data_IF_472541437611
#
_entry.id   IF_472541437611
#
_cell.length_a   1.000
_cell.length_b   1.000
_cell.length_c   1.000
_cell.angle_alpha   90.00
_cell.angle_beta   90.00
_cell.angle_gamma   90.00
#
_symmetry.space_group_name_H-M   'P 1'
#
loop_
_entity.id
_entity.type
_entity.pdbx_description
1 polymer ?
#
# COMPACT_ATOMS: atom_id res chain seq x y z
N UNK A 1 -23.41 -7.66 -5.21
CA UNK A 1 -22.81 -7.85 -6.44
C UNK A 1 -21.55 -8.72 -6.65
N UNK A 2 -20.96 -9.09 -5.02
CA UNK A 2 -20.10 -10.43 -5.51
C UNK A 2 -20.78 -11.80 -6.06
N UNK A 3 -22.03 -11.79 -5.57
CA UNK A 3 -22.45 -13.24 -5.61
C UNK A 3 -22.88 -13.39 -6.99
N UNK A 4 -23.54 -12.32 -7.44
CA UNK A 4 -24.20 -12.19 -8.82
C UNK A 4 -22.46 -12.78 -9.82
N UNK A 5 -21.09 -11.95 -10.09
CA UNK A 5 -20.37 -12.53 -10.35
C UNK A 5 -19.63 -13.40 -9.76
N UNK A 6 -19.81 -14.32 -8.91
CA UNK A 6 -19.45 -15.87 -8.64
C UNK A 6 -20.25 -16.82 -9.61
N UNK A 7 -21.03 -16.46 -9.37
CA UNK A 7 -22.19 -17.20 -10.49
C UNK A 7 -21.62 -17.04 -11.92
N UNK A 8 -21.68 -16.06 -12.55
CA UNK A 8 -21.04 -15.69 -14.23
C UNK A 8 -19.70 -16.56 -14.34
N UNK A 9 -18.80 -15.96 -12.93
CA UNK A 9 -16.96 -16.27 -12.98
C UNK A 9 -17.37 -17.84 -12.85
N UNK A 10 -18.77 -19.08 -12.37
CA UNK A 10 -18.01 -19.99 -12.74
C UNK A 10 -18.64 -20.22 -14.34
N UNK A 11 -19.23 -19.84 -14.86
CA UNK A 11 -19.53 -20.09 -15.99
C UNK A 11 -18.73 -19.35 -17.27
N UNK A 12 -17.66 -18.70 -16.78
CA UNK A 12 -16.81 -17.32 -17.79
C UNK A 12 -15.10 -17.98 -16.71
N UNK A 13 -14.99 -18.83 -16.49
CA UNK A 13 -13.79 -18.93 -15.00
C UNK A 13 -12.33 -18.89 -15.93
N UNK A 14 -12.43 -19.39 -17.30
CA UNK A 14 -11.13 -19.50 -17.81
C UNK A 14 -10.85 -17.66 -18.78
N UNK A 15 -11.93 -17.33 -18.87
CA UNK A 15 -11.68 -15.15 -19.24
C UNK A 15 -11.14 -14.68 -17.79
N UNK A 16 -12.26 -14.92 -17.09
CA UNK A 16 -11.90 -14.76 -15.47
C UNK A 16 -10.31 -14.41 -15.50
N UNK A 17 -9.63 -15.76 -15.21
CA UNK A 17 -8.76 -16.05 -15.05
C UNK A 17 -7.69 -15.38 -15.92
N UNK A 18 -7.64 -15.20 -17.50
CA UNK A 18 -6.94 -14.57 -18.65
C UNK A 18 -7.01 -13.04 -18.01
N UNK A 19 -8.09 -12.61 -17.98
CA UNK A 19 -8.20 -11.04 -17.35
C UNK A 19 -7.16 -11.15 -16.22
N UNK A 20 -7.24 -12.02 -14.73
CA UNK A 20 -6.34 -11.28 -13.52
C UNK A 20 -5.26 -11.84 -14.21
N UNK A 21 -4.81 -12.10 -14.92
CA UNK A 21 -3.60 -12.60 -15.31
C UNK A 21 -2.81 -11.77 -16.06
N UNK A 22 -3.59 -10.58 -16.34
CA UNK A 22 -2.79 -9.34 -17.41
C UNK A 22 -2.58 -8.18 -16.14
N UNK A 23 -1.42 -7.50 -16.71
CA UNK A 23 -0.68 -6.37 -16.11
C UNK A 23 -1.62 -5.44 -15.74
N UNK A 24 -1.50 -4.03 -14.58
CA UNK A 24 -2.51 -3.39 -14.56
C UNK A 24 -2.71 -2.50 -15.67
N UNK A 25 -3.60 -1.78 -15.83
CA UNK A 25 -3.93 -0.39 -17.12
C UNK A 25 -2.67 0.32 -17.13
N UNK A 26 -2.69 1.32 -17.85
CA UNK A 26 -2.31 2.41 -16.91
C UNK A 26 -3.03 3.25 -16.62
N UNK A 27 -3.84 3.35 -16.72
CA UNK A 27 -5.06 4.06 -15.88
C UNK A 27 -4.96 4.03 -14.12
N UNK A 28 -4.77 2.43 -14.70
CA UNK A 28 -4.69 2.15 -12.74
C UNK A 28 -3.18 2.52 -11.97
N UNK A 29 -2.51 1.67 -13.48
CA UNK A 29 -0.83 2.52 -12.29
C UNK A 29 -1.61 4.03 -11.88
N UNK A 30 -1.99 4.82 -13.07
CA UNK A 30 -1.70 6.46 -12.91
C UNK A 30 -2.38 6.71 -11.36
N UNK A 31 -3.72 6.18 -11.29
CA UNK A 31 -4.48 6.27 -10.00
C UNK A 31 -4.26 6.07 -8.48
N UNK A 32 -3.71 4.99 -8.96
CA UNK A 32 -2.83 4.38 -7.58
C UNK A 32 -1.40 5.73 -6.95
N UNK A 33 -0.45 5.52 -8.11
CA UNK A 33 0.54 6.67 -7.84
C UNK A 33 0.12 7.77 -7.21
N UNK A 34 -1.00 8.17 -8.07
CA UNK A 34 -1.30 9.67 -7.94
C UNK A 34 -1.97 10.08 -6.54
N UNK A 35 -2.26 8.91 -5.92
CA UNK A 35 -2.70 9.26 -4.14
C UNK A 35 -1.70 9.53 -3.46
N UNK A 36 -0.43 8.28 -3.84
CA UNK A 36 0.52 8.48 -3.21
C UNK A 36 1.08 9.14 -3.11
N UNK A 37 1.59 9.64 -4.17
CA UNK A 37 2.11 10.65 -4.87
C UNK A 37 2.02 12.05 -4.04
N UNK A 38 0.59 12.27 -4.00
CA UNK A 38 -0.12 13.37 -3.35
C UNK A 38 -0.40 13.54 -1.98
N UNK A 39 -0.06 12.06 -1.05
CA UNK A 39 0.09 11.96 0.23
C UNK A 39 1.30 12.38 0.57
N UNK A 40 2.25 12.04 -0.20
CA UNK A 40 3.55 12.49 0.40
C UNK A 40 3.92 14.12 -0.24
N UNK A 41 3.23 14.59 -1.22
CA UNK A 41 3.42 15.79 -1.40
C UNK A 41 2.83 16.81 0.28
N UNK A 42 1.71 16.81 0.42
CA UNK A 42 1.05 17.08 1.45
C UNK A 42 1.89 17.09 2.50
N UNK A 43 2.54 16.21 3.08
CA UNK A 43 3.08 15.96 4.56
C UNK A 43 4.53 16.85 4.25
N UNK A 44 5.07 16.76 3.18
CA UNK A 44 5.87 17.65 2.93
C UNK A 44 5.93 19.13 3.34
N UNK A 45 4.37 19.89 3.15
CA UNK A 45 4.25 20.94 3.32
C UNK A 45 2.85 21.20 4.38
N UNK A 46 3.22 20.84 5.04
CA UNK A 46 1.74 19.67 6.17
C UNK A 46 0.75 19.67 5.62
N UNK A 47 0.44 18.37 5.58
CA UNK A 47 -0.54 17.33 5.59
C UNK A 47 -1.80 17.26 6.46
N UNK A 48 -2.55 16.07 6.40
CA UNK A 48 -3.76 15.88 7.09
C UNK A 48 -3.55 14.73 7.94
N UNK A 49 -4.20 14.34 8.54
CA UNK A 49 -4.00 12.34 9.30
C UNK A 49 -4.17 11.70 8.34
N UNK A 50 -4.84 11.85 7.11
CA UNK A 50 -5.35 10.96 5.76
C UNK A 50 -4.24 10.73 5.25
N UNK A 51 -3.32 11.91 5.24
CA UNK A 51 -1.82 11.77 4.32
C UNK A 51 -1.30 10.45 4.81
N UNK A 52 -1.50 10.91 6.11
CA UNK A 52 -0.37 9.55 6.86
C UNK A 52 -0.59 8.07 6.61
N UNK A 53 -2.04 7.73 7.12
CA UNK A 53 -2.53 6.76 6.77
C UNK A 53 -2.46 6.17 5.28
N UNK A 54 -2.78 7.27 4.78
CA UNK A 54 -2.45 6.42 2.88
C UNK A 54 -0.83 6.05 2.90
N UNK A 55 0.07 6.68 3.53
CA UNK A 55 1.62 6.59 3.22
C UNK A 55 1.73 4.78 4.33
N UNK A 56 0.98 4.96 5.51
CA UNK A 56 1.40 4.10 6.08
C UNK A 56 0.55 2.62 5.10
N UNK A 57 -0.50 2.67 4.45
CA UNK A 57 -1.23 1.61 3.56
C UNK A 57 -0.45 1.56 2.68
N UNK A 58 0.01 2.50 2.04
CA UNK A 58 1.05 2.30 1.09
C UNK A 58 2.37 1.57 1.69
N UNK A 59 3.29 1.23 2.75
CA UNK A 59 4.11 0.80 3.35
C UNK A 59 3.72 -0.72 3.17
N UNK A 60 2.75 -0.47 4.06
CA UNK A 60 1.96 -2.47 4.06
C UNK A 60 1.50 -3.14 3.15
N UNK A 61 1.46 -2.42 1.86
CA UNK A 61 1.32 -3.24 0.69
C UNK A 61 2.52 -3.32 0.01
N UNK A 62 3.23 -2.21 0.08
CA UNK A 62 4.79 -2.76 -0.44
C UNK A 62 5.17 -3.88 0.08
N UNK A 63 4.71 -3.80 1.13
CA UNK A 63 5.61 -5.06 2.30
C UNK A 63 5.03 -6.74 1.68
N UNK A 64 3.41 -6.69 1.42
CA UNK A 64 2.93 -7.58 1.25
C UNK A 64 3.08 -8.15 -0.25
N UNK A 65 3.20 -7.40 -1.09
CA UNK A 65 3.32 -7.51 -2.26
C UNK A 65 5.11 -7.78 -2.66
N UNK A 66 6.05 -7.80 -1.52
CA UNK A 66 7.18 -8.16 -1.70
C UNK A 66 7.61 -8.88 -1.51
N UNK A 67 7.29 -9.43 -0.39
CA UNK A 67 7.08 -11.34 0.37
C UNK A 67 5.99 -12.05 -0.04
N UNK A 68 5.17 -11.93 -1.12
CA UNK A 68 4.52 -12.69 -1.98
C UNK A 68 5.01 -13.42 -2.99
N UNK A 69 5.40 -12.14 -3.82
CA UNK A 69 5.33 -11.99 -5.56
C UNK A 69 7.03 -11.75 -5.92
N UNK A 70 8.09 -10.82 -5.16
CA UNK A 70 8.95 -10.61 -5.58
C UNK A 70 10.13 -10.87 -5.13
N UNK A 71 10.40 -11.05 -3.94
CA UNK A 71 11.34 -11.15 -3.08
C UNK A 71 12.14 -10.71 -2.99
N UNK A 72 12.16 -9.58 -2.89
CA UNK A 72 13.32 -8.17 -2.99
C UNK A 72 14.39 -7.91 -2.51
N UNK A 73 14.59 -8.74 -1.29
CA UNK A 73 15.19 -8.74 -0.12
C UNK A 73 15.29 -7.33 0.13
N UNK A 74 13.79 -6.45 0.01
CA UNK A 74 13.97 -4.72 0.69
C UNK A 74 13.34 -5.18 2.06
N UNK A 75 12.82 -5.95 2.43
CA UNK A 75 11.85 -6.07 3.57
C UNK A 75 12.57 -5.34 4.87
N UNK A 76 13.42 -5.07 5.03
CA UNK A 76 14.64 -4.50 6.26
C UNK A 76 14.49 -3.07 5.79
N UNK A 77 14.51 -2.30 4.28
CA UNK A 77 14.24 -1.22 4.13
C UNK A 77 13.11 -0.43 4.26
N UNK A 78 12.16 -1.43 3.84
CA UNK A 78 10.35 -1.16 3.75
C UNK A 78 9.92 -0.89 5.32
N UNK A 79 10.41 -1.76 6.52
CA UNK A 79 10.47 -1.91 8.23
C UNK A 79 11.13 -0.77 8.48
N UNK A 80 11.83 -0.07 8.14
CA UNK A 80 13.07 1.11 8.20
C UNK A 80 11.92 2.22 8.26
N UNK A 81 11.15 2.24 6.79
CA UNK A 81 10.45 3.07 6.02
C UNK A 81 9.20 3.10 7.21
N UNK A 82 8.51 2.04 7.56
CA UNK A 82 7.33 1.86 8.64
C UNK A 82 7.75 2.43 9.73
N UNK A 83 8.83 2.14 10.58
CA UNK A 83 9.23 2.86 11.59
C UNK A 83 9.61 4.29 11.56
N UNK A 84 10.04 5.05 10.76
CA UNK A 84 10.27 6.53 10.30
C UNK A 84 8.93 7.00 10.28
N UNK A 85 7.95 6.57 9.62
CA UNK A 85 6.65 7.03 9.08
C UNK A 85 6.09 7.07 10.32
N UNK A 86 6.32 6.31 11.60
CA UNK A 86 5.65 5.74 12.49
C UNK A 86 5.94 7.31 13.66
N UNK A 87 7.25 7.44 13.81
CA UNK A 87 8.10 7.97 14.49
C UNK A 87 7.52 9.53 14.10
N UNK A 88 7.58 10.06 12.90
CA UNK A 88 6.90 11.00 12.24
C UNK A 88 5.77 11.53 12.43
N UNK A 89 4.68 10.20 12.44
CA UNK A 89 3.02 10.64 12.94
C UNK A 89 3.67 10.90 14.09
N UNK A 90 3.87 9.92 15.30
CA UNK A 90 4.19 10.43 16.41
C UNK A 90 4.21 11.77 17.17
N UNK A 91 5.56 12.33 16.46
CA UNK A 91 5.92 13.92 16.69
C UNK A 91 4.86 14.66 16.27
N UNK A 92 4.13 14.40 14.98
CA UNK A 92 3.33 14.98 14.25
C UNK A 92 2.23 15.38 15.15
N UNK A 93 1.66 14.10 16.05
CA UNK A 93 0.37 14.10 16.87
C UNK A 93 0.74 15.17 17.99
N UNK A 94 1.73 15.33 18.65
CA UNK A 94 2.44 16.22 19.68
C UNK A 94 2.49 17.70 19.24
N UNK A 95 2.77 18.10 18.01
CA UNK A 95 3.26 19.19 17.63
C UNK A 95 1.60 19.71 17.11
N UNK A 96 0.93 18.79 16.97
CA UNK A 96 -0.65 19.53 16.09
C UNK A 96 -0.21 20.16 14.62
N UNK A 97 0.51 19.40 13.70
CA UNK A 97 0.78 19.76 12.53
C UNK A 97 1.49 17.86 12.05
N UNK A 98 0.67 17.92 10.41
CA UNK A 98 1.14 16.60 10.16
C UNK A 98 2.41 17.40 9.34
N UNK A 99 3.46 16.36 9.67
CA UNK A 99 4.50 16.33 8.79
C UNK A 99 5.47 15.47 8.75
N UNK A 100 6.35 14.81 7.85
CA UNK A 100 7.26 13.80 7.86
C UNK A 100 8.76 14.72 7.92
N UNK A 101 9.67 13.19 9.00
CA UNK A 101 11.19 14.13 9.06
C UNK A 101 11.68 13.66 8.56
N UNK A 102 13.05 14.60 7.62
CA UNK A 102 13.89 14.50 6.70
C UNK A 102 14.04 12.67 6.74
N UNK A 103 14.42 11.66 7.10
CA UNK A 103 14.34 10.39 7.04
C UNK A 103 13.23 9.77 6.88
N UNK A 104 11.97 10.51 7.36
CA UNK A 104 10.42 9.78 6.89
C UNK A 104 10.49 10.59 5.51
N UNK A 105 11.36 11.28 4.94
CA UNK A 105 10.72 11.99 3.35
C UNK A 105 11.38 11.04 2.62
N UNK A 106 12.98 11.16 2.96
CA UNK A 106 14.29 9.83 2.33
C UNK A 106 13.67 8.72 2.26
N UNK A 107 12.95 7.83 2.93
CA UNK A 107 12.43 6.56 3.14
C UNK A 107 11.18 6.37 2.47
N UNK A 108 10.20 7.43 2.39
CA UNK A 108 8.72 7.22 1.97
C UNK A 108 9.56 7.45 0.35
N UNK A 109 10.22 8.45 -0.31
CA UNK A 109 10.64 8.70 -1.33
C UNK A 109 11.25 7.49 -1.97
N UNK A 110 11.37 6.41 -1.51
CA UNK A 110 12.44 5.26 -1.58
C UNK A 110 11.22 4.17 -2.02
N UNK A 111 10.46 4.34 -1.06
CA UNK A 111 9.35 3.00 -0.88
C UNK A 111 8.22 3.65 -1.95
N UNK A 112 7.97 4.47 -2.14
CA UNK A 112 7.45 5.34 -3.59
C UNK A 112 8.05 4.73 -4.41
N UNK A 113 9.49 4.80 -4.66
CA UNK A 113 9.77 4.43 -5.85
C UNK A 113 9.53 3.05 -5.98
N UNK A 114 10.04 1.99 -4.92
CA UNK A 114 9.59 0.44 -4.81
C UNK A 114 8.05 0.07 -5.39
N UNK A 115 7.61 0.99 -5.11
CA UNK A 115 5.74 0.29 -5.08
C UNK A 115 5.36 0.60 -6.64
N UNK A 116 5.93 2.13 -7.02
CA UNK A 116 5.66 2.31 -8.43
C UNK A 116 6.58 1.12 -9.48
N UNK A 117 7.43 0.40 -9.30
CA UNK A 117 8.07 -0.42 -10.03
C UNK A 117 7.33 -1.88 -9.66
N UNK A 118 6.88 -2.20 -8.47
CA UNK A 118 5.97 -3.23 -8.58
C UNK A 118 4.57 -2.87 -9.23
N UNK A 119 4.12 -2.17 -9.55
CA UNK A 119 3.14 -1.86 -9.93
C UNK A 119 3.22 -1.71 -11.50
N UNK A 120 4.36 -1.88 -11.78
CA UNK A 120 5.04 -2.01 -13.30
C UNK A 120 4.69 -3.71 -13.66
N UNK A 121 4.87 -4.29 -12.63
CA UNK A 121 4.99 -6.08 -12.65
C UNK A 121 3.91 -6.60 -12.07
N UNK A 122 3.57 -6.01 -11.20
CA UNK A 122 2.16 -7.29 -10.93
C UNK A 122 0.96 -7.34 -11.59
N UNK A 123 0.79 -8.21 -11.83
CA UNK A 123 -0.81 -8.60 -12.40
C UNK A 123 -2.37 -8.17 -11.34
N UNK A 124 -3.35 -8.02 -11.78
CA UNK A 124 -4.74 -7.54 -11.10
C UNK A 124 -5.10 -8.96 -10.42
N UNK A 125 -4.72 -10.01 -10.59
CA UNK A 125 -5.14 -10.81 -9.71
C UNK A 125 -4.00 -11.02 -8.33
N UNK A 126 -3.16 -10.72 -8.60
CA UNK A 126 -1.81 -10.58 -7.57
C UNK A 126 -1.99 -9.04 -7.03
N UNK A 127 -2.66 -8.37 -7.29
CA UNK A 127 -2.75 -6.96 -6.99
C UNK A 127 -4.15 -7.33 -5.53
N UNK A 128 -5.19 -7.90 -6.09
CA UNK A 128 -6.38 -7.65 -5.44
C UNK A 128 -5.62 -8.97 -4.09
N UNK A 129 -5.00 -10.01 -4.70
CA UNK A 129 -4.61 -10.76 -3.12
C UNK A 129 -4.03 -9.81 -2.36
N UNK A 130 -3.40 -9.23 -2.98
CA UNK A 130 -2.01 -8.54 -2.02
C UNK A 130 -2.83 -7.51 -0.85
N UNK A 131 -3.79 -6.60 -1.84
CA UNK A 131 -4.76 -6.02 -1.27
C UNK A 131 -5.63 -6.44 0.04
N UNK A 132 -6.15 -7.96 -0.03
CA UNK A 132 -7.14 -8.74 0.81
C UNK A 132 -5.91 -8.95 1.65
N UNK A 133 -4.66 -10.05 1.48
CA UNK A 133 -4.19 -10.31 2.41
C UNK A 133 -3.58 -8.71 3.60
N UNK A 134 -3.28 -7.34 3.31
CA UNK A 134 -2.99 -6.35 3.52
C UNK A 134 -3.96 -6.19 4.67
N UNK A 135 -5.20 -6.17 4.10
CA UNK A 135 -6.90 -6.08 5.23
C UNK A 135 -6.48 -6.99 5.96
N UNK A 136 -6.39 -8.10 6.16
CA UNK A 136 -6.52 -9.24 6.60
C UNK A 136 -5.59 -8.69 8.24
N UNK A 137 -4.47 -8.72 7.48
CA UNK A 137 -3.06 -8.64 8.59
C UNK A 137 -3.54 -7.00 9.34
N UNK A 138 -4.12 -6.09 9.14
CA UNK A 138 -4.39 -4.83 9.69
C UNK A 138 -5.41 -4.72 10.55
N UNK A 139 -6.67 -6.05 10.26
CA UNK A 139 -7.53 -6.31 10.95
C UNK A 139 -7.08 -7.58 12.61
N UNK A 140 -6.03 -7.82 11.64
CA UNK A 140 -5.64 -9.25 13.11
C UNK A 140 -4.67 -7.95 14.04
N UNK A 141 -3.84 -7.08 13.65
CA UNK A 141 -3.30 -6.08 14.19
C UNK A 141 -4.04 -5.09 15.38
N UNK A 142 -5.55 -4.32 14.10
CA UNK A 142 -6.40 -3.47 15.26
C UNK A 142 -7.11 -4.67 16.41
N UNK A 143 -7.32 -5.47 16.29
CA UNK A 143 -8.18 -6.75 17.30
C UNK A 143 -6.66 -6.61 18.59
N UNK A 144 -5.21 -6.99 18.16
CA UNK A 144 -4.20 -6.78 19.20
C UNK A 144 -4.18 -6.07 19.86
N UNK A 145 -4.43 -4.51 19.42
CA UNK A 145 -4.34 -3.30 20.17
C UNK A 145 -5.91 -3.26 20.88
N UNK A 146 -6.93 -3.91 20.66
CA UNK A 146 -7.67 -3.48 21.29
C UNK A 146 -8.23 -4.54 22.28
N UNK A 147 -7.14 -5.68 22.46
CA UNK A 147 -7.08 -6.46 23.90
C UNK A 147 -6.35 -6.35 24.81
N UNK A 148 -5.87 -5.08 24.80
CA UNK A 148 -5.02 -4.66 25.61
C UNK A 148 -5.86 -3.54 26.03
#
# INVERSE_FOLDING_TARGET
MAKIRQTKVSAMGGLGAIVGARPLTDDQRTDLNLHNHMALENLLNGGVLRDFEIIAALSNLTKVIDDKYFFSKKSKVIEESQEQIKTAYELSKKRGVYLLTSDAIRLTKGLIELHDAQLNMITQREMREAVAETQRLEKIENKKRNTK
#
